data_IF_796699083898
#
_entry.id   IF_796699083898
#
_cell.length_a   1.000
_cell.length_b   1.000
_cell.length_c   1.000
_cell.angle_alpha   90.00
_cell.angle_beta   90.00
_cell.angle_gamma   90.00
#
_symmetry.space_group_name_H-M   'P 1'
#
loop_
_entity.id
_entity.type
_entity.pdbx_description
1 polymer ?
#
# COMPACT_ATOMS: atom_id res chain seq x y z
N UNK A 1 6.83 2.32 -20.01
CA UNK A 1 7.59 3.35 -21.41
C UNK A 1 8.40 4.11 -21.11
N UNK A 2 8.24 5.10 -19.80
CA UNK A 2 8.87 6.12 -19.38
C UNK A 2 10.65 5.63 -18.83
N UNK A 3 10.37 4.58 -18.25
CA UNK A 3 11.47 4.10 -17.11
C UNK A 3 11.89 3.42 -18.54
N UNK A 4 12.07 2.87 -19.43
CA UNK A 4 12.95 2.90 -20.61
C UNK A 4 13.48 3.85 -21.53
N UNK A 5 12.66 4.73 -21.64
CA UNK A 5 13.27 6.41 -22.21
C UNK A 5 14.15 6.44 -21.20
N UNK A 6 14.56 6.66 -19.96
CA UNK A 6 15.73 7.05 -18.92
C UNK A 6 16.74 6.24 -19.22
N UNK A 7 16.71 4.97 -19.67
CA UNK A 7 18.00 3.67 -19.91
C UNK A 7 18.47 4.68 -20.69
N UNK A 8 17.33 4.76 -22.03
CA UNK A 8 17.99 5.22 -23.45
C UNK A 8 18.68 6.44 -23.46
N UNK A 9 18.36 7.32 -22.22
CA UNK A 9 18.89 8.98 -22.15
C UNK A 9 20.50 8.86 -21.07
N UNK A 10 20.27 7.80 -20.74
CA UNK A 10 20.94 8.05 -19.72
C UNK A 10 22.69 7.59 -20.55
N UNK A 11 23.94 7.64 -19.76
CA UNK A 11 25.10 7.24 -20.06
C UNK A 11 25.54 5.90 -20.62
N UNK A 12 25.95 5.47 -21.86
CA UNK A 12 26.05 4.28 -22.54
C UNK A 12 26.70 3.04 -21.83
N UNK A 13 27.83 3.72 -20.41
CA UNK A 13 28.09 2.58 -19.33
C UNK A 13 26.93 2.27 -18.56
N UNK A 14 26.16 2.89 -18.19
CA UNK A 14 24.78 2.61 -17.63
C UNK A 14 23.77 1.94 -17.81
N UNK A 15 23.64 2.60 -19.30
CA UNK A 15 22.32 2.33 -19.88
C UNK A 15 21.89 0.80 -19.98
N UNK A 16 22.75 0.09 -20.79
CA UNK A 16 22.39 -1.58 -20.53
C UNK A 16 21.55 -2.17 -19.47
N UNK A 17 22.56 -1.70 -17.93
CA UNK A 17 22.56 -2.50 -16.63
C UNK A 17 20.72 -1.99 -16.14
N UNK A 18 20.61 -0.28 -16.89
CA UNK A 18 19.39 0.21 -16.23
C UNK A 18 18.47 -0.25 -16.55
N UNK A 19 18.53 -0.82 -18.63
CA UNK A 19 17.51 -2.15 -18.88
C UNK A 19 16.95 -2.75 -18.58
N UNK A 20 17.74 -3.44 -18.12
CA UNK A 20 17.59 -4.79 -17.28
C UNK A 20 17.14 -4.92 -16.55
N UNK A 21 17.72 -4.05 -15.57
CA UNK A 21 17.12 -3.62 -14.60
C UNK A 21 15.54 -3.12 -14.37
N UNK A 22 14.63 -2.35 -15.31
CA UNK A 22 13.68 -1.78 -15.89
C UNK A 22 13.07 -3.64 -16.27
N UNK A 23 13.79 -4.19 -16.83
CA UNK A 23 13.26 -5.41 -17.58
C UNK A 23 12.73 -6.86 -16.56
N UNK A 24 13.62 -6.83 -15.40
CA UNK A 24 13.39 -7.08 -14.32
C UNK A 24 11.86 -7.46 -13.33
N UNK A 25 11.19 -5.96 -13.24
CA UNK A 25 10.31 -5.89 -12.65
C UNK A 25 8.73 -6.59 -12.76
N UNK A 26 9.07 -7.21 -14.48
CA UNK A 26 7.91 -8.12 -15.12
C UNK A 26 8.62 -9.68 -14.76
N UNK A 27 9.54 -10.01 -13.72
CA UNK A 27 10.06 -11.38 -12.99
C UNK A 27 9.22 -11.71 -12.56
N UNK A 28 8.24 -13.48 -12.42
CA UNK A 28 7.38 -14.06 -11.77
C UNK A 28 7.48 -14.02 -10.59
N UNK A 29 8.56 -14.13 -9.78
CA UNK A 29 9.79 -13.76 -8.17
C UNK A 29 10.57 -13.16 -8.11
N UNK A 30 10.25 -12.89 -6.64
CA UNK A 30 10.84 -11.69 -5.99
C UNK A 30 12.44 -11.86 -5.83
N UNK A 31 12.49 -13.19 -5.51
CA UNK A 31 14.14 -13.72 -5.87
C UNK A 31 15.08 -13.26 -6.83
N UNK A 32 14.24 -13.70 -8.42
CA UNK A 32 14.44 -13.39 -9.64
C UNK A 32 14.96 -11.87 -9.90
N UNK A 33 13.52 -10.98 -9.68
CA UNK A 33 13.88 -9.44 -9.63
C UNK A 33 15.32 -9.02 -8.43
N UNK A 34 15.22 -9.49 -7.45
CA UNK A 34 16.44 -9.01 -6.57
C UNK A 34 17.71 -9.33 -7.44
N UNK A 35 17.90 -10.60 -8.08
CA UNK A 35 19.20 -11.40 -8.47
C UNK A 35 19.30 -10.51 -9.88
N UNK A 36 18.27 -10.14 -10.46
CA UNK A 36 18.74 -9.25 -11.64
C UNK A 36 19.14 -7.61 -11.24
N UNK A 37 18.64 -7.55 -10.21
CA UNK A 37 18.70 -5.43 -9.77
C UNK A 37 20.10 -5.76 -9.17
N UNK A 38 20.51 -6.84 -8.24
CA UNK A 38 21.92 -7.26 -7.90
C UNK A 38 22.83 -6.73 -9.03
N UNK A 39 22.82 -7.87 -10.05
CA UNK A 39 23.43 -7.80 -11.02
C UNK A 39 23.63 -6.95 -11.93
N UNK A 40 22.39 -5.89 -12.54
CA UNK A 40 22.45 -4.70 -13.05
C UNK A 40 23.20 -3.40 -12.15
N UNK A 41 23.35 -3.71 -10.88
CA UNK A 41 23.94 -2.68 -9.55
C UNK A 41 25.41 -3.27 -10.20
N UNK A 42 25.90 -3.90 -9.93
CA UNK A 42 27.14 -4.69 -10.26
C UNK A 42 27.50 -3.88 -11.40
N UNK A 43 27.09 -4.54 -12.43
CA UNK A 43 27.52 -4.26 -13.67
C UNK A 43 27.76 -2.38 -13.42
N UNK A 44 26.96 -1.21 -12.52
CA UNK A 44 26.96 0.24 -13.16
C UNK A 44 28.20 0.02 -11.85
N UNK A 45 28.68 -0.62 -10.61
CA UNK A 45 29.81 -0.38 -9.97
C UNK A 45 29.01 -0.16 -8.34
N UNK A 46 28.00 -0.24 -8.40
CA UNK A 46 27.33 -0.35 -7.30
C UNK A 46 27.08 -1.53 -6.58
N UNK A 47 26.70 -1.15 -5.38
CA UNK A 47 26.58 -2.49 -4.18
C UNK A 47 24.95 -2.61 -4.01
N UNK A 48 24.30 -3.71 -3.93
CA UNK A 48 22.86 -3.03 -3.18
C UNK A 48 22.92 -3.74 -1.87
N UNK A 49 22.88 -2.92 -1.19
CA UNK A 49 22.84 -3.44 1.09
C UNK A 49 21.25 -3.12 0.95
N UNK A 50 21.22 -4.17 1.41
CA UNK A 50 19.71 -4.90 2.30
C UNK A 50 19.76 -3.97 3.16
N UNK A 51 18.66 -3.77 3.97
CA UNK A 51 18.62 -3.11 5.05
C UNK A 51 18.51 -4.04 6.50
N UNK A 52 19.01 -3.84 7.31
CA UNK A 52 19.04 -4.52 8.76
C UNK A 52 17.54 -4.67 9.19
N UNK A 53 17.78 -5.84 9.90
CA UNK A 53 16.25 -5.92 10.23
C UNK A 53 15.50 -4.43 11.60
N UNK A 54 16.53 -3.70 11.98
CA UNK A 54 16.53 -2.33 12.72
C UNK A 54 15.95 -1.49 11.48
N UNK A 55 16.86 -0.81 10.38
CA UNK A 55 16.32 -0.18 9.93
C UNK A 55 15.16 -0.38 9.02
N UNK A 56 14.87 -1.75 8.62
CA UNK A 56 13.67 -1.86 7.98
C UNK A 56 12.08 -1.90 9.13
N UNK A 57 11.99 -1.94 10.54
CA UNK A 57 11.53 -2.18 10.83
C UNK A 57 11.23 -0.16 11.19
N UNK A 58 12.42 0.45 11.32
CA UNK A 58 12.23 1.86 11.12
C UNK A 58 11.38 2.43 9.95
N UNK A 59 11.85 2.12 9.30
CA UNK A 59 11.38 2.93 7.54
C UNK A 59 9.84 2.44 7.62
N UNK A 60 9.63 0.92 8.18
CA UNK A 60 8.21 0.65 8.17
C UNK A 60 6.91 1.17 9.05
N UNK A 61 7.92 1.66 10.10
CA UNK A 61 7.06 2.84 11.56
C UNK A 61 7.06 4.44 10.88
N UNK A 62 7.92 4.61 10.46
CA UNK A 62 7.83 5.91 9.10
C UNK A 62 7.12 5.99 8.03
N UNK A 63 7.21 5.11 7.51
CA UNK A 63 5.74 5.37 6.24
C UNK A 63 4.50 4.98 7.30
N UNK A 64 4.08 4.04 8.24
CA UNK A 64 2.97 4.04 8.65
C UNK A 64 2.46 5.14 9.11
N UNK A 65 3.22 6.34 10.05
CA UNK A 65 2.70 7.53 10.73
C UNK A 65 2.05 8.19 9.55
N UNK A 66 3.20 8.31 8.55
CA UNK A 66 2.84 9.36 7.31
C UNK A 66 1.61 8.89 7.00
N UNK A 67 1.52 7.31 6.26
CA UNK A 67 0.14 7.15 6.10
C UNK A 67 -1.25 7.72 6.83
N UNK A 68 -1.09 7.32 8.10
CA UNK A 68 -2.17 7.94 9.24
C UNK A 68 -2.18 9.56 9.28
N UNK A 69 -0.79 10.41 8.79
CA UNK A 69 -1.08 11.20 8.86
C UNK A 69 -1.60 12.06 7.71
N UNK A 70 -1.52 11.20 6.36
CA UNK A 70 -2.22 11.35 5.09
C UNK A 70 -3.72 11.46 5.62
N UNK A 71 -4.16 10.00 6.31
CA UNK A 71 -5.66 9.86 6.12
C UNK A 71 -6.39 10.93 7.15
N UNK A 72 -5.52 11.05 8.01
CA UNK A 72 -6.45 12.02 9.08
C UNK A 72 -7.35 13.14 8.52
N UNK A 73 -6.35 13.77 7.90
CA UNK A 73 -7.45 14.90 6.81
C UNK A 73 -7.91 14.51 5.65
N UNK A 74 -8.19 13.08 5.70
CA UNK A 74 -8.76 12.52 4.23
C UNK A 74 -10.28 12.31 4.16
N UNK A 75 -10.67 12.91 2.92
CA UNK A 75 -12.76 13.08 3.27
C UNK A 75 -12.87 12.67 2.25
N UNK A 76 -12.35 12.06 0.94
CA UNK A 76 -12.77 11.31 0.02
C UNK A 76 -12.43 10.06 -0.25
N UNK A 77 -13.59 9.04 0.01
CA UNK A 77 -13.63 7.44 0.12
C UNK A 77 -12.94 6.61 -0.69
N UNK A 78 -12.35 7.38 -1.72
CA UNK A 78 -11.60 6.67 -2.62
C UNK A 78 -10.32 6.53 -2.23
N UNK A 79 -9.71 8.13 -1.84
CA UNK A 79 -8.26 8.00 -1.41
C UNK A 79 -7.93 7.79 0.14
N UNK A 80 -8.61 7.55 0.89
CA UNK A 80 -8.96 7.03 1.90
C UNK A 80 -8.80 5.46 1.79
N UNK A 81 -9.22 4.98 1.05
CA UNK A 81 -9.23 3.57 0.41
C UNK A 81 -8.01 2.86 0.34
N UNK A 82 -7.30 3.92 -0.59
CA UNK A 82 -5.75 3.87 -1.13
C UNK A 82 -5.07 3.72 0.10
N UNK A 83 -5.31 4.34 1.15
CA UNK A 83 -4.29 5.06 1.97
C UNK A 83 -4.37 3.60 3.18
N UNK A 84 -5.84 3.44 3.60
CA UNK A 84 -5.70 2.22 4.64
C UNK A 84 -5.70 1.11 4.36
N UNK A 85 -5.43 0.75 2.81
CA UNK A 85 -5.11 -1.19 2.62
C UNK A 85 -3.55 -1.05 2.66
N UNK A 86 -3.09 -0.26 2.55
CA UNK A 86 -1.46 -0.07 3.24
C UNK A 86 -1.08 -0.45 4.56
N UNK A 87 -2.03 0.30 5.08
CA UNK A 87 -2.19 0.41 6.80
C UNK A 87 -2.36 -1.07 7.18
N UNK A 88 -3.40 -1.64 6.68
CA UNK A 88 -4.07 -2.94 6.87
C UNK A 88 -3.04 -3.86 6.41
N UNK A 89 -2.73 -3.91 5.47
CA UNK A 89 -0.86 -5.08 4.78
C UNK A 89 0.00 -4.80 5.84
N UNK A 90 0.58 -3.66 6.37
CA UNK A 90 1.00 -2.86 7.06
C UNK A 90 1.04 -4.08 8.66
N UNK A 91 0.16 -3.60 8.92
CA UNK A 91 -0.68 -4.50 10.47
C UNK A 91 -0.38 -5.48 10.07
N UNK A 92 -0.82 -6.61 9.15
CA UNK A 92 -0.86 -7.93 8.64
C UNK A 92 0.71 -8.99 9.00
N UNK A 93 1.55 -7.87 7.88
CA UNK A 93 2.85 -8.58 7.13
C UNK A 93 3.79 -7.98 8.08
N UNK A 94 3.87 -6.76 8.53
CA UNK A 94 4.93 -6.04 8.71
C UNK A 94 6.10 -5.35 7.95
N UNK A 95 4.97 -5.27 6.50
CA UNK A 95 5.92 -4.17 5.71
C UNK A 95 4.88 -3.46 4.81
N UNK A 96 5.88 -2.60 4.57
CA UNK A 96 5.16 -1.36 3.98
C UNK A 96 4.96 -1.78 2.44
N UNK A 97 4.28 -0.75 1.70
CA UNK A 97 3.50 -1.66 0.25
C UNK A 97 2.94 -0.74 -0.12
N UNK A 98 3.50 0.13 -1.67
CA UNK A 98 2.67 1.07 -2.21
C UNK A 98 1.83 0.22 -3.16
N UNK A 99 0.69 0.37 -3.48
CA UNK A 99 -0.30 -0.23 -4.11
C UNK A 99 -0.51 1.00 -5.28
N UNK A 100 -0.73 0.16 -6.69
CA UNK A 100 -1.97 0.50 -7.64
C UNK A 100 -3.39 1.13 -7.41
N UNK A 101 -4.44 1.47 -7.43
CA UNK A 101 -5.64 1.36 -7.18
C UNK A 101 -6.40 -0.35 -8.02
N UNK A 102 -6.00 -0.41 -8.72
CA UNK A 102 -5.97 -2.32 -9.48
C UNK A 102 -5.79 -3.37 -8.09
N UNK A 103 -4.64 -3.22 -7.65
CA UNK A 103 -4.20 -4.16 -6.74
C UNK A 103 -4.67 -4.19 -5.35
N UNK A 104 -5.91 -3.46 -4.98
CA UNK A 104 -6.70 -3.28 -3.81
C UNK A 104 -7.09 -4.94 -3.27
N UNK A 105 -7.54 -5.13 -4.54
CA UNK A 105 -8.82 -6.59 -3.90
C UNK A 105 -7.64 -7.30 -3.93
N UNK A 106 -6.86 -7.68 -4.93
CA UNK A 106 -5.47 -8.44 -4.58
C UNK A 106 -4.70 -8.87 -3.23
N UNK A 107 -4.27 -7.54 -2.91
CA UNK A 107 -3.91 -7.21 -1.92
C UNK A 107 -4.85 -7.38 -0.44
N UNK A 108 -6.05 -6.74 -0.52
CA UNK A 108 -6.42 -6.88 1.24
C UNK A 108 -6.94 -8.52 1.02
N UNK A 109 -7.55 -9.78 0.05
CA UNK A 109 -7.25 -11.07 0.30
C UNK A 109 -5.93 -11.93 0.70
N UNK A 110 -4.82 -11.13 0.11
CA UNK A 110 -3.83 -11.45 0.71
C UNK A 110 -3.27 -11.60 2.06
N UNK A 111 -4.01 -9.94 2.28
CA UNK A 111 -3.52 -9.72 4.00
C UNK A 111 -4.54 -10.70 5.06
N UNK A 112 -5.91 -10.93 4.27
CA UNK A 112 -6.90 -11.83 5.11
C UNK A 112 -6.37 -13.18 5.30
N UNK A 113 -5.42 -13.68 4.04
CA UNK A 113 -5.06 -14.86 4.46
C UNK A 113 -3.54 -15.30 5.90
N UNK A 114 -3.33 -13.95 6.03
CA UNK A 114 -2.01 -13.86 6.81
C UNK A 114 -2.71 -13.96 8.19
N UNK A 115 -4.12 -14.10 8.92
CA UNK A 115 -4.62 -14.46 10.08
C UNK A 115 -4.30 -13.65 11.32
N UNK A 116 -3.48 -12.37 10.75
CA UNK A 116 -3.18 -11.61 12.07
C UNK A 116 -4.19 -10.25 12.47
N UNK A 117 -4.89 -10.48 11.57
CA UNK A 117 -5.75 -9.40 11.58
C UNK A 117 -7.21 -9.66 12.27
N UNK A 118 -7.85 -9.06 13.15
CA UNK A 118 -9.42 -9.03 13.62
C UNK A 118 -10.20 -9.55 12.02
N UNK A 119 -11.12 -10.47 12.30
CA UNK A 119 -12.42 -10.45 11.24
C UNK A 119 -13.24 -9.56 10.80
N UNK A 120 -13.06 -8.75 11.95
CA UNK A 120 -14.54 -7.54 12.58
C UNK A 120 -14.04 -6.26 11.15
N UNK A 121 -12.15 -6.33 10.93
CA UNK A 121 -11.37 -5.27 10.35
C UNK A 121 -11.36 -5.75 8.92
N UNK A 122 -11.30 -6.91 8.68
CA UNK A 122 -11.11 -7.32 7.10
C UNK A 122 -12.51 -6.80 6.68
N UNK A 123 -13.75 -7.64 7.06
CA UNK A 123 -14.85 -7.89 6.60
C UNK A 123 -15.09 -5.64 6.31
N UNK A 124 -15.04 -5.15 7.25
CA UNK A 124 -15.12 -3.65 7.39
C UNK A 124 -14.64 -3.10 5.88
N UNK A 125 -12.97 -3.98 5.94
CA UNK A 125 -12.88 -3.33 4.82
C UNK A 125 -12.83 -3.48 3.59
N UNK A 126 -13.09 -4.68 3.22
CA UNK A 126 -13.85 -5.23 1.92
C UNK A 126 -15.03 -5.03 1.99
N UNK A 127 -16.20 -4.90 2.77
CA UNK A 127 -17.27 -3.67 2.54
C UNK A 127 -17.05 -2.68 1.64
N UNK A 128 -16.13 -1.49 2.64
CA UNK A 128 -15.95 -0.49 2.29
C UNK A 128 -15.67 -0.36 0.62
N UNK A 129 -14.49 -1.26 0.72
CA UNK A 129 -13.92 -1.48 -1.07
C UNK A 129 -15.01 -1.71 -2.10
N UNK A 130 -15.64 -3.04 -1.77
CA UNK A 130 -17.04 -2.96 -2.82
C UNK A 130 -17.83 -1.60 -2.90
N UNK A 131 -18.63 -0.54 -1.61
CA UNK A 131 -19.05 0.17 -2.24
C UNK A 131 -18.11 1.10 -2.77
N UNK A 132 -17.09 1.84 -2.26
CA UNK A 132 -15.87 2.44 -3.38
C UNK A 132 -16.41 2.15 -5.00
N UNK A 133 -15.65 0.66 -5.30
CA UNK A 133 -15.95 0.42 -6.61
C UNK A 133 -17.10 1.05 -7.19
N UNK A 134 -18.47 0.42 -6.59
CA UNK A 134 -19.73 0.06 -6.94
C UNK A 134 -20.09 1.84 -7.30
N UNK A 135 -19.50 2.89 -6.58
CA UNK A 135 -19.86 4.05 -5.95
C UNK A 135 -18.93 4.78 -7.44
N UNK A 136 -17.46 4.45 -7.57
CA UNK A 136 -16.42 4.90 -8.92
C UNK A 136 -17.49 4.40 -10.10
N UNK A 137 -17.67 3.12 -9.87
CA UNK A 137 -18.29 2.74 -11.31
C UNK A 137 -19.94 3.77 -12.00
N UNK A 138 -20.90 4.38 -10.97
CA UNK A 138 -21.80 4.75 -10.88
C UNK A 138 -21.49 6.51 -11.45
N UNK A 139 -20.44 6.79 -10.85
CA UNK A 139 -20.17 7.97 -11.54
C UNK A 139 -19.50 8.24 -12.79
N UNK A 140 -18.54 6.78 -13.17
CA UNK A 140 -18.37 6.80 -14.65
C UNK A 140 -19.01 6.63 -15.75
N UNK A 141 -20.68 6.04 -15.16
CA UNK A 141 -21.71 5.76 -16.34
C UNK A 141 -22.21 6.78 -16.42
N UNK A 142 -21.84 8.44 -16.38
CA UNK A 142 -22.73 9.37 -16.82
C UNK A 142 -23.59 9.86 -16.69
N UNK A 143 -24.75 9.80 -15.74
CA UNK A 143 -25.90 10.27 -15.50
C UNK A 143 -27.44 9.65 -15.52
N UNK A 144 -27.49 8.48 -15.26
CA UNK A 144 -28.57 7.55 -14.98
C UNK A 144 -28.83 6.73 -13.79
N UNK A 145 -28.58 7.69 -12.79
CA UNK A 145 -28.47 7.60 -11.31
C UNK A 145 -28.30 8.56 -10.28
N UNK A 146 -28.82 9.69 -10.70
CA UNK A 146 -28.08 10.87 -9.68
C UNK A 146 -28.05 10.31 -8.05
N UNK A 147 -28.98 10.01 -8.24
CA UNK A 147 -29.75 9.45 -6.56
C UNK A 147 -29.16 8.30 -5.76
N UNK A 148 -28.34 7.77 -6.85
CA UNK A 148 -27.61 6.38 -6.15
C UNK A 148 -26.09 6.27 -6.32
N UNK A 149 -25.88 7.55 -6.93
CA UNK A 149 -24.55 8.19 -6.63
C UNK A 149 -24.59 8.97 -5.45
N UNK A 150 -25.74 9.83 -5.17
CA UNK A 150 -25.81 10.45 -3.65
C UNK A 150 -25.76 9.68 -2.49
N UNK A 151 -26.84 8.66 -2.74
CA UNK A 151 -26.76 8.09 -1.75
C UNK A 151 -25.49 7.07 -1.44
N UNK A 152 -25.20 6.44 -2.40
CA UNK A 152 -23.61 5.50 -2.34
C UNK A 152 -22.68 6.76 -1.57
N UNK A 153 -22.60 8.61 -2.21
CA UNK A 153 -21.69 8.68 -1.66
C UNK A 153 -21.79 9.27 -0.01
N UNK A 154 -22.81 9.24 0.66
CA UNK A 154 -23.65 9.33 1.57
C UNK A 154 -23.33 8.06 3.20
N UNK A 155 -23.61 6.96 2.29
CA UNK A 155 -23.40 5.87 2.68
C UNK A 155 -21.52 5.50 2.93
N UNK A 156 -21.11 6.33 2.23
CA UNK A 156 -18.93 6.04 2.21
C UNK A 156 -18.36 6.88 3.14
N UNK A 157 -19.30 8.40 3.08
CA UNK A 157 -18.99 9.11 4.23
C UNK A 157 -19.42 8.60 5.60
N UNK A 158 -20.15 8.25 5.79
CA UNK A 158 -20.67 7.82 7.33
C UNK A 158 -20.21 6.25 7.36
N UNK A 159 -19.70 5.47 6.57
CA UNK A 159 -18.70 4.67 6.69
C UNK A 159 -17.24 4.89 7.27
N UNK A 160 -16.71 6.16 6.44
CA UNK A 160 -15.62 6.34 6.60
C UNK A 160 -14.79 6.27 8.38
N UNK A 161 -15.33 6.93 9.71
CA UNK A 161 -14.95 7.11 10.76
C UNK A 161 -14.14 5.55 11.14
N UNK A 162 -15.26 4.66 11.01
CA UNK A 162 -15.11 3.22 11.13
C UNK A 162 -14.02 2.43 10.64
N UNK A 163 -13.87 3.02 9.48
CA UNK A 163 -12.46 2.51 8.39
C UNK A 163 -11.44 2.58 9.08
N UNK A 164 -11.36 4.38 9.36
CA UNK A 164 -10.55 4.66 9.60
C UNK A 164 -9.82 4.61 11.40
N UNK A 165 -10.90 4.47 12.03
CA UNK A 165 -10.73 3.21 13.63
C UNK A 165 -9.47 1.88 13.06
N UNK A 166 -10.38 1.07 12.55
CA UNK A 166 -9.85 -0.33 12.08
C UNK A 166 -8.17 -0.08 11.96
N UNK A 167 -7.69 0.99 11.19
CA UNK A 167 -6.06 1.18 11.15
C UNK A 167 -5.52 2.13 12.17
N UNK A 168 -6.12 2.55 13.10
CA UNK A 168 -5.73 2.93 14.56
C UNK A 168 -5.84 4.65 14.56
N UNK A 169 -6.57 5.22 13.93
CA UNK A 169 -7.20 6.76 14.11
C UNK A 169 -8.47 6.69 14.41
N UNK A 170 -8.50 6.89 15.64
CA UNK A 170 -9.40 6.94 16.59
C UNK A 170 -10.51 5.69 17.55
N UNK A 171 -8.71 5.22 17.89
CA UNK A 171 -9.30 4.02 18.87
C UNK A 171 -7.86 4.43 19.69
N UNK A 172 -8.26 4.64 20.94
CA UNK A 172 -7.41 4.59 21.99
C UNK A 172 -6.37 3.40 22.79
N UNK A 173 -5.61 2.91 21.91
CA UNK A 173 -5.15 1.66 21.97
C UNK A 173 -3.55 1.85 21.38
N UNK A 174 -2.64 2.58 22.37
CA UNK A 174 -1.64 2.64 22.13
C UNK A 174 -1.00 2.61 23.30
N UNK A 175 -1.60 2.01 24.21
CA UNK A 175 -1.00 1.95 26.03
C UNK A 175 -1.15 0.46 26.14
N UNK A 176 0.52 -0.19 25.68
CA UNK A 176 0.50 -1.35 26.07
C UNK A 176 2.14 -0.87 25.58
N UNK A 177 2.74 -0.29 26.67
CA UNK A 177 4.19 0.10 26.75
C UNK A 177 4.81 -1.53 27.35
N UNK A 178 5.95 -1.86 26.74
CA UNK A 178 7.20 -2.68 27.70
C UNK A 178 7.28 -2.41 28.56
N UNK A 179 6.79 -2.72 30.18
CA UNK A 179 7.36 -2.07 31.22
C UNK A 179 8.67 -2.99 30.99
N UNK A 180 9.37 -1.76 31.18
CA UNK A 180 11.10 -2.13 31.43
C UNK A 180 11.10 -2.95 33.05
N UNK A 181 11.73 -3.87 32.63
CA UNK A 181 12.31 -4.57 34.05
C UNK A 181 13.38 -5.51 33.95
N UNK A 182 14.43 -4.88 33.86
CA UNK A 182 15.92 -5.07 34.63
C UNK A 182 16.40 -4.42 35.54
N UNK A 183 17.37 -4.82 36.18
CA UNK A 183 17.80 -6.07 36.17
C UNK A 183 18.09 -6.85 37.51
#
# INVERSE_FOLDING_TARGET
>A
AERLAISRTSPPDVAAALAQASGALGAESLAEVASVIEAAASDMGLRVRRLDKKSEKAAVASERSRLLGSLSGESDPAAALALVVPLVFMKATGHALALPGKAIGPVLAHAGRKGTLPEATLSAVHEFHAQVVAYLKAQGAGGSGSDNLATLGEALASALPRIKACVGLGSAEDSAAPSAEAP
#
